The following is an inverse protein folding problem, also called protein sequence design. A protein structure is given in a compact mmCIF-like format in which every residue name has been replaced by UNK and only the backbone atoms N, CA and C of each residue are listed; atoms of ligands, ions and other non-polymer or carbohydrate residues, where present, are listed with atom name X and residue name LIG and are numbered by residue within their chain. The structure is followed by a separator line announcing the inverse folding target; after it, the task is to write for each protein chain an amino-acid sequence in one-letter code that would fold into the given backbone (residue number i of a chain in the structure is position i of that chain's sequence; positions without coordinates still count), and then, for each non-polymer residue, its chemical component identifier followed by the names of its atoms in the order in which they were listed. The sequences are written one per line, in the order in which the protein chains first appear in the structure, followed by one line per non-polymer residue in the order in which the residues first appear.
data_IF_132874048995
#
_entry.id   IF_132874048995
#
_cell.length_a   1.000
_cell.length_b   1.000
_cell.length_c   1.000
_cell.angle_alpha   90.00
_cell.angle_beta   90.00
_cell.angle_gamma   90.00
#
_symmetry.space_group_name_H-M   'P 1'
#
loop_
_entity.id
_entity.type
_entity.pdbx_description
1 polymer ?
#
# COMPACT_ATOMS: atom_id res chain seq x y z
N UNK A 1 33.15 4.63 -1.13
CA UNK A 1 32.62 5.59 -2.39
C UNK A 1 31.07 5.03 -2.99
N UNK A 2 29.88 5.64 -2.87
CA UNK A 2 29.20 5.50 -3.52
C UNK A 2 29.48 4.73 -4.77
N UNK A 3 28.90 3.58 -5.02
CA UNK A 3 28.65 3.09 -6.58
C UNK A 3 28.14 3.62 -7.53
N UNK A 4 29.31 4.65 -7.92
CA UNK A 4 28.59 6.14 -9.07
C UNK A 4 29.10 6.02 -10.56
N UNK A 5 29.60 5.13 -11.16
CA UNK A 5 29.90 5.24 -12.51
C UNK A 5 29.10 4.53 -13.67
N UNK A 6 28.35 3.22 -13.45
CA UNK A 6 27.73 2.09 -13.91
C UNK A 6 26.15 1.87 -13.78
N UNK A 7 26.01 3.16 -12.72
CA UNK A 7 24.57 2.45 -12.60
C UNK A 7 23.40 3.43 -13.63
N UNK A 8 22.19 2.37 -14.41
CA UNK A 8 21.47 3.30 -14.71
C UNK A 8 20.45 3.70 -13.67
N UNK A 9 19.87 5.67 -14.24
CA UNK A 9 19.13 6.07 -13.64
C UNK A 9 17.38 5.43 -13.68
N UNK A 10 17.04 5.19 -12.68
CA UNK A 10 15.70 4.52 -12.15
C UNK A 10 14.80 6.30 -12.24
N UNK A 11 13.74 5.53 -11.90
CA UNK A 11 12.54 6.93 -12.18
C UNK A 11 12.28 6.98 -10.25
N UNK A 12 12.71 5.71 -9.40
CA UNK A 12 12.49 5.64 -8.08
C UNK A 12 13.55 6.72 -7.38
N UNK A 13 13.15 7.62 -6.20
CA UNK A 13 13.73 8.29 -5.32
C UNK A 13 15.20 7.58 -4.85
N UNK A 14 16.17 8.46 -5.08
CA UNK A 14 17.88 7.54 -4.58
C UNK A 14 17.78 7.56 -3.17
N UNK A 15 16.86 8.21 -1.95
CA UNK A 15 16.45 8.23 -0.78
C UNK A 15 14.91 8.34 -0.06
N UNK A 16 14.80 6.84 -0.02
CA UNK A 16 13.48 6.22 0.97
C UNK A 16 13.74 6.73 2.65
N UNK A 17 12.54 7.18 2.94
CA UNK A 17 12.38 7.21 3.97
C UNK A 17 12.02 6.31 5.12
N UNK A 18 12.08 6.22 6.53
CA UNK A 18 11.58 5.38 6.95
C UNK A 18 10.09 5.14 6.82
N UNK A 19 9.87 3.86 6.21
CA UNK A 19 8.25 3.63 5.67
C UNK A 19 8.22 2.15 6.01
N UNK A 20 6.70 2.06 5.96
CA UNK A 20 5.85 0.85 6.46
C UNK A 20 6.57 -0.35 5.34
N UNK A 21 6.44 -1.57 5.80
CA UNK A 21 6.81 -2.96 4.89
C UNK A 21 6.39 -2.82 3.63
N UNK A 22 4.77 -2.35 3.40
CA UNK A 22 3.99 -2.24 2.36
C UNK A 22 4.09 -1.43 1.54
N UNK A 23 4.60 -0.19 2.24
CA UNK A 23 5.16 0.90 1.20
C UNK A 23 6.49 0.49 0.74
N UNK A 24 7.07 -0.11 1.02
CA UNK A 24 8.37 -0.74 0.66
C UNK A 24 8.39 -1.78 -0.36
N UNK A 25 7.23 -2.71 -0.15
CA UNK A 25 7.23 -3.68 -1.10
C UNK A 25 6.27 -2.68 -2.40
N UNK A 26 5.07 -2.42 -1.85
CA UNK A 26 4.82 -1.75 -3.27
C UNK A 26 5.18 -1.24 -4.16
N UNK A 27 6.45 -0.57 -3.52
CA UNK A 27 7.62 0.33 -4.64
C UNK A 27 8.68 -0.45 -5.42
N UNK A 28 8.76 -1.56 -4.61
CA UNK A 28 10.18 -2.46 -5.42
C UNK A 28 9.65 -4.16 -5.74
N UNK A 29 8.61 -4.05 -5.04
CA UNK A 29 7.85 -5.56 -5.37
C UNK A 29 7.53 -6.20 -4.41
N UNK A 30 6.88 -7.32 -3.89
CA UNK A 30 6.58 -8.40 -3.05
C UNK A 30 7.98 -8.93 -2.14
N UNK A 31 8.26 -8.92 -0.94
CA UNK A 31 9.83 -9.57 -0.06
C UNK A 31 10.83 -9.12 -1.03
N UNK A 32 10.80 -7.68 -1.55
CA UNK A 32 12.11 -6.57 -1.10
C UNK A 32 12.54 -6.30 0.41
N UNK A 33 10.97 -6.19 0.65
CA UNK A 33 11.42 -5.75 2.05
C UNK A 33 12.27 -6.55 2.65
N UNK A 34 12.16 -8.06 2.88
CA UNK A 34 12.45 -8.81 3.86
C UNK A 34 14.04 -9.28 3.43
N UNK A 35 13.99 -8.32 1.87
CA UNK A 35 15.48 -8.87 1.53
C UNK A 35 16.43 -7.56 1.73
N UNK A 36 16.42 -6.65 1.80
CA UNK A 36 16.64 -5.63 2.53
C UNK A 36 16.87 -5.82 3.98
N UNK A 37 16.22 -6.51 5.04
CA UNK A 37 15.58 -6.29 6.36
C UNK A 37 16.99 -7.41 6.90
N UNK A 38 17.45 -8.36 6.07
CA UNK A 38 18.64 -8.71 5.97
C UNK A 38 19.63 -8.25 6.56
N UNK A 39 19.79 -6.99 5.38
CA UNK A 39 21.20 -6.67 5.34
C UNK A 39 21.69 -5.65 6.93
N UNK A 40 23.02 -5.43 6.59
CA UNK A 40 23.35 -4.48 7.93
C UNK A 40 23.58 -3.89 7.43
N UNK A 41 23.37 -2.35 8.43
CA UNK A 41 22.60 -0.93 8.21
C UNK A 41 24.68 -0.37 8.19
N UNK A 42 23.99 0.55 7.38
CA UNK A 42 25.61 1.66 7.17
C UNK A 42 26.02 1.09 5.93
N UNK A 43 26.44 -0.05 5.60
CA UNK A 43 26.95 -0.42 4.05
C UNK A 43 26.31 -0.71 3.23
N UNK A 44 26.44 -0.51 1.77
CA UNK A 44 26.14 -0.57 0.52
C UNK A 44 25.98 -2.24 0.52
N UNK A 45 25.03 -2.64 0.37
CA UNK A 45 24.82 -4.08 0.04
C UNK A 45 24.15 -4.72 -1.19
N UNK A 46 24.76 -5.70 -2.01
CA UNK A 46 23.57 -6.25 -3.21
C UNK A 46 24.22 -6.98 -4.00
N UNK A 47 24.06 -7.44 -5.65
CA UNK A 47 22.85 -6.95 -5.92
C UNK A 47 21.24 -7.51 -5.20
N UNK A 48 20.56 -6.75 -4.65
CA UNK A 48 19.05 -7.24 -4.45
C UNK A 48 18.33 -6.88 -5.26
N UNK A 49 17.21 -7.80 -5.89
CA UNK A 49 16.39 -8.28 -6.76
C UNK A 49 15.54 -7.23 -6.32
N UNK A 50 14.63 -6.90 -7.17
CA UNK A 50 13.60 -6.30 -6.83
C UNK A 50 12.68 -6.00 -8.94
N UNK A 51 10.96 -6.45 -8.37
CA UNK A 51 10.10 -6.14 -9.47
C UNK A 51 10.51 -5.25 -10.68
N UNK A 52 11.75 -4.10 -10.49
CA UNK A 52 12.12 -3.33 -11.57
C UNK A 52 14.17 -3.62 -11.78
N UNK A 53 14.34 -4.96 -11.39
CA UNK A 53 16.00 -5.27 -11.41
C UNK A 53 16.11 -5.14 -10.72
N UNK A 54 17.80 -5.00 -10.35
CA UNK A 54 18.77 -5.15 -9.38
C UNK A 54 18.70 -3.92 -8.99
N UNK A 55 19.21 -4.21 -7.44
CA UNK A 55 19.32 -2.89 -6.63
C UNK A 55 20.57 -3.03 -5.96
N UNK A 56 21.67 -1.65 -5.60
CA UNK A 56 22.46 -1.63 -4.96
C UNK A 56 21.74 -0.98 -3.67
N UNK A 57 21.53 -1.62 -2.60
CA UNK A 57 21.02 -0.83 -1.04
C UNK A 57 21.55 -0.54 -0.15
N UNK A 58 21.28 0.66 0.43
CA UNK A 58 22.73 0.63 1.72
C UNK A 58 21.15 1.24 3.45
N UNK A 59 21.04 0.38 4.00
CA UNK A 59 19.88 0.49 5.08
C UNK A 59 20.80 1.61 6.14
N UNK A 60 20.38 2.58 5.70
CA UNK A 60 20.83 4.07 6.73
C UNK A 60 19.95 3.86 8.37
N UNK A 61 18.47 3.55 8.42
CA UNK A 61 18.23 3.34 9.31
C UNK A 61 16.94 2.13 9.60
N UNK A 62 16.29 1.91 10.76
CA UNK A 62 15.86 0.75 10.83
C UNK A 62 15.13 1.54 12.29
N UNK A 63 13.39 0.73 12.38
CA UNK A 63 12.77 1.07 13.27
C UNK A 63 12.06 -0.01 13.77
N UNK A 64 12.04 -0.89 15.14
CA UNK A 64 11.38 -1.74 14.96
C UNK A 64 9.62 -1.15 15.10
N UNK A 65 8.66 -2.22 14.74
CA UNK A 65 7.55 -2.24 14.86
C UNK A 65 6.84 -1.78 16.02
N UNK A 66 6.50 -0.97 16.51
CA UNK A 66 5.59 -0.62 17.70
C UNK A 66 4.27 -0.89 17.89
N UNK A 67 3.16 -1.81 18.57
CA UNK A 67 2.00 -1.37 19.25
C UNK A 67 1.74 0.15 19.58
N UNK A 68 1.25 0.85 18.88
CA UNK A 68 1.13 2.48 19.72
C UNK A 68 0.30 2.42 20.58
N UNK A 69 -0.45 2.83 21.52
CA UNK A 69 -0.79 3.22 22.70
C UNK A 69 -2.10 3.24 22.06
N UNK A 70 -3.79 3.05 22.89
CA UNK A 70 -4.78 3.24 22.23
C UNK A 70 -4.81 4.78 22.35
N UNK A 71 -4.50 5.92 23.31
CA UNK A 71 -4.51 6.99 22.65
C UNK A 71 -3.41 7.64 21.88
N UNK A 72 -2.64 7.42 21.53
CA UNK A 72 -1.90 7.69 20.33
C UNK A 72 -2.98 7.16 19.01
N UNK A 73 -3.28 6.37 18.77
CA UNK A 73 -4.26 6.36 17.29
C UNK A 73 -5.96 6.61 17.68
N UNK A 74 -6.40 6.94 18.84
CA UNK A 74 -7.92 7.32 19.09
C UNK A 74 -8.44 7.38 17.85
N UNK A 75 -7.99 8.84 17.54
CA UNK A 75 -8.87 9.72 16.49
C UNK A 75 -9.12 8.79 15.30
N UNK A 76 -7.73 8.09 15.23
CA UNK A 76 -7.93 7.17 13.36
C UNK A 76 -9.01 6.19 13.80
N UNK A 77 -8.70 5.26 14.83
CA UNK A 77 -9.84 4.09 15.30
C UNK A 77 -10.79 4.90 15.22
N UNK A 78 -11.43 5.87 15.54
CA UNK A 78 -12.87 6.48 15.87
C UNK A 78 -13.36 7.12 13.86
N UNK A 79 -12.46 7.33 13.41
CA UNK A 79 -12.72 7.46 12.14
C UNK A 79 -12.74 6.28 11.16
N UNK A 80 -12.25 5.37 11.55
CA UNK A 80 -12.33 3.92 10.70
C UNK A 80 -13.60 2.99 11.09
N UNK A 81 -13.48 3.27 12.29
CA UNK A 81 -15.49 2.73 13.05
C UNK A 81 -16.61 3.43 12.37
N UNK A 82 -16.17 4.62 12.71
CA UNK A 82 -17.13 5.75 12.07
C UNK A 82 -17.78 5.40 10.13
N UNK A 83 -16.41 5.41 9.54
CA UNK A 83 -16.30 4.69 8.08
C UNK A 83 -17.29 3.27 7.93
N UNK A 84 -16.97 2.78 8.98
CA UNK A 84 -17.14 1.00 8.90
C UNK A 84 -18.48 0.74 9.05
N UNK A 85 -19.29 1.62 10.11
CA UNK A 85 -20.81 1.73 10.66
C UNK A 85 -21.41 2.79 9.87
N UNK A 86 -20.80 3.67 8.90
CA UNK A 86 -22.06 4.14 7.69
C UNK A 86 -22.02 3.42 6.39
N UNK A 87 -20.73 2.43 6.52
CA UNK A 87 -20.85 1.25 4.95
C UNK A 87 -21.88 0.73 5.75
N UNK A 88 -21.99 -0.29 6.61
CA UNK A 88 -23.05 -1.06 7.37
C UNK A 88 -24.42 -0.09 6.93
N UNK A 89 -24.43 0.52 7.96
CA UNK A 89 -25.90 1.47 7.41
C UNK A 89 -26.30 1.43 6.21
N UNK A 90 -25.80 1.74 5.05
CA UNK A 90 -25.80 1.78 3.98
C UNK A 90 -25.95 0.47 3.08
N UNK A 91 -25.45 -0.10 3.65
CA UNK A 91 -25.87 -1.33 2.83
C UNK A 91 -27.51 -2.11 3.42
N UNK A 92 -27.48 -2.35 5.14
CA UNK A 92 -29.02 -2.30 5.19
C UNK A 92 -30.14 -1.93 4.42
N UNK A 93 -29.79 0.11 5.01
CA UNK A 93 -30.74 0.49 4.20
C UNK A 93 -30.62 0.29 2.97
N UNK A 94 -30.21 -0.18 2.09
CA UNK A 94 -30.07 -0.09 0.44
C UNK A 94 -30.63 -1.71 0.27
N UNK A 95 -30.55 -2.84 1.13
CA UNK A 95 -31.12 -4.14 0.87
C UNK A 95 -32.73 -3.95 1.17
N UNK A 96 -32.95 -2.94 2.16
CA UNK A 96 -34.36 -2.67 2.74
C UNK A 96 -35.00 -1.79 1.62
N UNK A 97 -34.25 -0.76 0.85
CA UNK A 97 -34.86 -0.53 -0.44
C UNK A 97 -35.26 -1.56 -1.54
N UNK A 98 -34.45 -2.30 -1.59
CA UNK A 98 -34.50 -3.34 -2.70
C UNK A 98 -35.51 -4.35 -2.64
N UNK A 99 -35.70 -4.53 -1.09
CA UNK A 99 -36.91 -5.65 -0.80
C UNK A 99 -38.12 -5.21 -1.01
N UNK A 100 -38.73 -3.99 -1.73
CA UNK A 100 -39.82 -3.11 -1.93
C UNK A 100 -40.09 -2.89 -3.42
N UNK A 101 -39.25 -2.92 -4.34
CA UNK A 101 -38.44 -2.47 -5.64
C UNK A 101 -38.71 -3.75 -6.72
N UNK A 102 -39.55 -4.21 -8.04
CA UNK A 102 -38.94 -5.23 -8.63
C UNK A 102 -38.07 -4.27 -9.73
N UNK A 103 -36.53 -4.34 -9.33
CA UNK A 103 -35.48 -3.66 -10.44
C UNK A 103 -35.14 -4.88 -11.64
N UNK A 104 -36.01 -4.04 -12.54
CA UNK A 104 -35.92 -4.55 -14.11
C UNK A 104 -35.12 -3.79 -14.76
N UNK A 105 -34.10 -4.40 -15.04
CA UNK A 105 -32.73 -3.59 -16.19
C UNK A 105 -33.32 -3.73 -17.64
N UNK A 106 -33.57 -2.54 -18.22
CA UNK A 106 -33.86 -2.96 -19.77
C UNK A 106 -33.04 -3.61 -20.26
N UNK A 107 -33.27 -4.34 -21.69
CA UNK A 107 -32.01 -4.72 -22.14
C UNK A 107 -31.31 -3.25 -22.79
N UNK A 108 -30.18 -3.78 -22.83
CA UNK A 108 -29.37 -2.34 -23.68
C UNK A 108 -29.65 -2.07 -24.82
N UNK A 109 -29.61 -2.98 -25.54
CA UNK A 109 -30.09 -2.74 -27.22
C UNK A 109 -31.60 -2.15 -27.36
N UNK A 110 -32.28 -2.06 -26.62
CA UNK A 110 -33.51 -1.12 -26.70
C UNK A 110 -33.21 0.12 -26.02
N UNK A 111 -32.52 0.52 -25.49
CA UNK A 111 -32.15 1.74 -24.91
C UNK A 111 -31.22 2.65 -25.75
N UNK A 112 -30.43 1.89 -26.49
CA UNK A 112 -29.25 2.47 -27.30
C UNK A 112 -29.97 2.56 -28.75
N UNK A 113 -31.09 2.51 -29.38
CA UNK A 113 -31.60 2.50 -30.32
C UNK A 113 -31.87 3.69 -30.99
N UNK A 114 -31.52 3.93 -32.15
CA UNK A 114 -31.34 5.59 -31.92
C UNK A 114 -32.90 6.28 -31.82
#
# INVERSE_FOLDING_TARGET
APPGRDARPTLLPGVFRPSPVQAVDGAFGPGFFDAIAALPPGDWSGPVESALGHHLVRVTERRAARLPGLAEVRDRVEQDWRATAAQSLREERYEALLSRYEVVRPDPAQVLAP
#
